data_IF_288897726262
#
_entry.id   IF_288897726262
#
_cell.length_a   1.000
_cell.length_b   1.000
_cell.length_c   1.000
_cell.angle_alpha   90.00
_cell.angle_beta   90.00
_cell.angle_gamma   90.00
#
_symmetry.space_group_name_H-M   'P 1'
#
loop_
_entity.id
_entity.type
_entity.pdbx_description
1 polymer ?
#
# COMPACT_ATOMS: atom_id res chain seq x y z
N UNK A 1 1.59 26.23 -4.42
CA UNK A 1 0.63 24.66 -4.80
C UNK A 1 1.53 24.07 -5.58
N UNK A 2 1.98 22.72 -5.63
CA UNK A 2 2.64 21.67 -6.50
C UNK A 2 1.24 20.89 -7.09
N UNK A 3 0.54 21.05 -8.57
CA UNK A 3 -0.63 20.88 -8.91
C UNK A 3 0.06 19.23 -9.27
N UNK A 4 -0.73 18.28 -8.42
CA UNK A 4 -0.90 16.58 -8.93
C UNK A 4 -1.80 16.85 -10.44
N UNK A 5 -0.83 16.37 -11.44
CA UNK A 5 -2.24 16.25 -12.55
C UNK A 5 -2.82 14.69 -12.26
N UNK A 6 -3.89 14.73 -12.45
CA UNK A 6 -4.97 13.30 -12.44
C UNK A 6 -4.80 13.02 -13.86
N UNK A 7 -4.33 11.91 -14.09
CA UNK A 7 -4.67 11.32 -15.44
C UNK A 7 -4.74 9.80 -15.28
N UNK A 8 -6.67 10.26 -16.20
CA UNK A 8 -6.82 8.62 -16.45
C UNK A 8 -6.03 7.88 -17.57
N UNK A 9 -5.27 7.07 -17.77
CA UNK A 9 -5.09 6.13 -18.74
C UNK A 9 -5.23 4.44 -18.71
N UNK A 10 -5.71 4.03 -20.13
CA UNK A 10 -6.47 2.95 -20.25
C UNK A 10 -7.25 2.07 -19.25
N UNK A 11 -8.56 1.35 -20.04
CA UNK A 11 -9.40 0.21 -19.02
C UNK A 11 -9.49 0.43 -17.21
N UNK A 12 -9.71 1.36 -17.19
CA UNK A 12 -10.11 1.75 -15.33
C UNK A 12 -9.44 1.43 -14.33
N UNK A 13 -7.97 1.80 -14.78
CA UNK A 13 -6.79 2.17 -13.74
C UNK A 13 -6.67 3.18 -13.26
N UNK A 14 -6.71 4.14 -12.27
CA UNK A 14 -6.44 5.55 -12.12
C UNK A 14 -4.67 5.72 -11.45
N UNK A 15 -4.19 6.36 -12.02
CA UNK A 15 -3.29 6.97 -12.48
C UNK A 15 -2.92 8.44 -11.90
N UNK A 16 -1.97 8.85 -11.01
CA UNK A 16 -1.59 10.24 -11.08
C UNK A 16 0.22 10.47 -10.95
N UNK A 17 0.09 11.84 -11.96
CA UNK A 17 1.46 11.81 -12.23
C UNK A 17 1.74 12.80 -11.59
N UNK A 18 3.19 12.67 -10.57
CA UNK A 18 3.70 13.74 -9.40
C UNK A 18 4.70 14.83 -10.41
N UNK A 19 4.27 15.80 -10.17
CA UNK A 19 5.31 17.02 -10.93
C UNK A 19 6.68 16.90 -10.94
N UNK A 20 7.61 15.50 -11.17
CA UNK A 20 8.61 15.44 -10.86
C UNK A 20 8.71 14.38 -12.21
N UNK A 21 7.64 14.14 -12.69
CA UNK A 21 7.52 13.18 -13.94
C UNK A 21 6.70 11.89 -13.58
N UNK A 22 7.27 11.41 -12.19
CA UNK A 22 6.49 9.89 -11.71
C UNK A 22 5.25 9.35 -12.02
N UNK A 23 4.96 8.38 -12.05
CA UNK A 23 3.54 7.75 -12.20
C UNK A 23 3.36 7.12 -10.95
N UNK A 24 2.08 7.78 -9.86
CA UNK A 24 1.75 6.71 -8.83
C UNK A 24 0.77 5.69 -9.05
N UNK A 25 0.42 4.46 -8.38
CA UNK A 25 -0.59 3.98 -8.93
C UNK A 25 -0.82 3.66 -7.15
N UNK A 26 -2.11 3.57 -7.10
CA UNK A 26 -3.05 3.15 -5.68
C UNK A 26 -3.00 1.63 -5.61
N UNK A 27 -2.53 0.91 -5.05
CA UNK A 27 -2.89 -0.43 -5.39
C UNK A 27 -3.45 -1.33 -4.28
N UNK A 28 -4.07 -0.25 -3.18
CA UNK A 28 -5.42 -0.57 -2.08
C UNK A 28 -6.13 -0.47 -2.15
N UNK A 29 -7.16 -1.26 -1.43
CA UNK A 29 -8.76 -1.31 -2.40
C UNK A 29 -9.58 -0.34 -1.93
N UNK A 30 -8.49 1.02 -1.26
CA UNK A 30 -9.79 2.58 -1.16
C UNK A 30 -8.63 3.64 -1.26
N UNK A 31 -9.34 4.57 -1.37
CA UNK A 31 -8.42 5.48 -1.34
C UNK A 31 -7.78 6.39 -0.21
N UNK A 32 -6.48 6.74 -0.62
CA UNK A 32 -5.02 7.19 0.22
C UNK A 32 -5.23 8.78 0.27
N UNK A 33 -5.47 9.21 1.10
CA UNK A 33 -4.92 10.44 1.34
C UNK A 33 -3.82 10.92 2.16
N UNK A 34 -2.59 11.58 1.38
CA UNK A 34 -1.78 11.87 1.49
C UNK A 34 -1.37 13.70 1.35
N UNK A 35 -1.37 14.14 3.04
CA UNK A 35 -1.03 15.67 2.62
C UNK A 35 -2.34 16.45 1.79
N UNK A 36 -3.05 15.87 1.84
CA UNK A 36 -4.29 16.67 1.39
C UNK A 36 -4.50 16.09 -0.24
N UNK A 37 -3.84 15.21 -0.67
CA UNK A 37 -3.72 14.81 -1.93
C UNK A 37 -4.24 13.20 -1.82
N UNK A 38 -5.49 13.41 -2.38
CA UNK A 38 -6.17 12.18 -2.49
C UNK A 38 -5.54 11.09 -3.55
N UNK A 39 -5.40 9.48 -3.73
CA UNK A 39 -4.83 8.53 -4.89
C UNK A 39 -6.36 7.73 -4.93
N UNK A 40 -7.11 7.80 -5.64
CA UNK A 40 -8.15 7.00 -5.93
C UNK A 40 -7.52 5.25 -6.23
N UNK A 41 -8.12 4.19 -5.93
CA UNK A 41 -7.90 2.82 -6.14
C UNK A 41 -7.65 2.77 -7.52
N UNK A 42 -6.37 2.38 -8.14
CA UNK A 42 -5.88 1.92 -9.48
C UNK A 42 -6.74 0.93 -10.52
N UNK A 43 -7.73 0.43 -9.53
CA UNK A 43 -8.48 -0.92 -9.73
C UNK A 43 -7.95 -2.58 -9.33
N UNK A 44 -6.53 -2.27 -9.88
CA UNK A 44 -5.77 -3.44 -9.12
C UNK A 44 -5.31 -3.33 -7.48
N UNK A 45 -5.33 -4.46 -6.88
CA UNK A 45 -5.18 -4.15 -5.56
C UNK A 45 -4.11 -5.80 -4.73
N UNK A 46 -2.41 -5.04 -4.64
CA UNK A 46 -1.68 -5.74 -4.37
C UNK A 46 -2.19 -6.51 -2.83
N UNK A 47 -1.42 -8.02 -2.82
CA UNK A 47 -2.38 -8.69 -1.40
C UNK A 47 -1.16 -9.67 -0.88
N UNK A 48 -1.09 -9.63 0.14
CA UNK A 48 -0.06 -11.02 0.45
C UNK A 48 -1.05 -12.51 0.52
N UNK A 49 -0.92 -13.42 -0.68
CA UNK A 49 -1.66 -14.47 0.08
C UNK A 49 -1.76 -15.11 1.19
N UNK A 50 -3.45 -16.12 1.66
CA UNK A 50 -3.53 -15.93 3.16
C UNK A 50 -4.12 -17.18 3.19
N UNK A 51 -4.03 -18.31 3.91
CA UNK A 51 -4.49 -19.50 4.02
C UNK A 51 -4.85 -19.40 5.35
N UNK A 52 -5.79 -20.22 5.73
CA UNK A 52 -5.94 -21.02 7.13
C UNK A 52 -5.30 -22.09 7.37
N UNK A 53 -4.53 -22.43 8.36
CA UNK A 53 -4.16 -23.60 8.38
C UNK A 53 -4.60 -24.53 9.68
N UNK A 54 -5.09 -24.15 10.72
CA UNK A 54 -6.15 -23.85 11.79
C UNK A 54 -6.92 -23.48 12.05
N UNK A 55 -8.25 -23.35 12.50
CA UNK A 55 -8.70 -22.93 13.30
C UNK A 55 -9.34 -23.58 14.60
N UNK A 56 -9.67 -23.21 15.63
CA UNK A 56 -9.77 -23.29 17.10
C UNK A 56 -10.77 -22.69 17.75
N UNK A 57 -11.58 -23.53 18.58
CA UNK A 57 -12.22 -22.34 19.54
C UNK A 57 -11.60 -22.29 20.41
N UNK A 58 -12.33 -20.87 20.83
CA UNK A 58 -11.05 -19.94 21.91
C UNK A 58 -12.25 -18.99 22.40
N UNK A 59 -13.60 -19.76 22.92
CA UNK A 59 -14.56 -18.98 23.52
C UNK A 59 -14.45 -17.61 24.67
N UNK A 60 -14.87 -16.26 23.84
CA UNK A 60 -16.03 -16.12 22.99
C UNK A 60 -15.40 -15.94 21.40
N UNK A 61 -14.20 -16.46 21.40
CA UNK A 61 -13.96 -15.62 20.01
C UNK A 61 -13.21 -17.66 19.61
N UNK A 62 -13.41 -17.23 18.13
CA UNK A 62 -12.54 -17.91 17.02
C UNK A 62 -10.82 -17.78 17.24
N UNK A 63 -9.54 -18.67 17.19
CA UNK A 63 -8.45 -18.43 16.82
C UNK A 63 -8.24 -19.21 15.60
N UNK A 64 -8.01 -18.30 14.37
CA UNK A 64 -7.40 -18.64 13.40
C UNK A 64 -5.78 -18.55 12.89
N UNK A 65 -5.11 -19.57 12.79
CA UNK A 65 -3.53 -19.30 11.90
C UNK A 65 -3.57 -19.26 11.01
N UNK A 66 -3.24 -18.47 10.72
CA UNK A 66 -3.29 -18.08 8.82
C UNK A 66 -1.63 -18.26 8.70
N UNK A 67 -1.35 -19.00 7.35
CA UNK A 67 -0.19 -18.81 6.91
C UNK A 67 0.02 -18.06 5.79
N UNK A 68 1.04 -16.98 5.63
CA UNK A 68 0.96 -16.43 4.60
C UNK A 68 1.96 -16.52 3.47
N UNK A 69 1.73 -16.41 1.96
CA UNK A 69 2.40 -16.67 1.39
C UNK A 69 2.65 -15.71 0.22
N UNK A 70 3.41 -15.99 -1.15
CA UNK A 70 3.68 -14.54 -1.82
C UNK A 70 3.38 -13.22 -2.29
N UNK A 71 3.42 -12.34 -2.51
CA UNK A 71 2.62 -11.21 -2.86
C UNK A 71 1.83 -11.47 -4.12
N UNK A 72 0.82 -11.32 -4.30
CA UNK A 72 -0.20 -11.31 -5.31
C UNK A 72 -0.73 -9.80 -6.24
N UNK A 73 -0.96 -9.80 -7.58
CA UNK A 73 -1.29 -8.62 -8.36
C UNK A 73 -0.06 -7.63 -7.98
N UNK A 74 0.83 -7.52 -7.64
CA UNK A 74 2.13 -6.52 -7.61
C UNK A 74 3.01 -6.53 -8.71
N UNK A 75 2.77 -5.55 -9.68
CA UNK A 75 3.55 -5.21 -10.78
C UNK A 75 4.64 -4.99 -10.52
N UNK A 76 5.59 -5.82 -11.32
CA UNK A 76 7.17 -5.54 -11.60
C UNK A 76 7.68 -4.15 -11.89
N UNK A 77 8.58 -4.02 -10.60
CA UNK A 77 9.28 -2.37 -10.74
C UNK A 77 9.60 -1.93 -11.76
N UNK A 78 9.64 -0.46 -12.46
CA UNK A 78 9.77 0.19 -13.49
C UNK A 78 9.98 1.49 -12.95
N UNK A 79 11.18 1.39 -13.51
CA UNK A 79 11.71 3.15 -13.74
C UNK A 79 10.47 4.30 -14.15
N UNK A 80 10.77 5.25 -13.11
CA UNK A 80 9.77 6.02 -12.58
C UNK A 80 8.13 5.69 -12.32
N UNK A 81 8.16 4.83 -12.22
CA UNK A 81 6.67 4.19 -11.50
C UNK A 81 6.99 4.06 -9.75
N UNK A 82 5.48 4.09 -9.02
CA UNK A 82 5.48 3.77 -7.94
C UNK A 82 4.15 3.41 -7.47
N UNK A 83 4.31 2.25 -6.25
CA UNK A 83 2.88 1.89 -5.98
C UNK A 83 2.89 1.82 -4.72
N UNK A 84 1.97 2.85 -4.26
CA UNK A 84 1.02 2.80 -2.96
C UNK A 84 0.51 1.45 -2.66
N UNK A 85 0.91 0.59 -1.66
CA UNK A 85 0.46 -0.19 -1.08
C UNK A 85 0.19 -0.70 0.65
N UNK A 86 -0.23 -1.88 0.89
CA UNK A 86 0.12 -1.73 2.35
C UNK A 86 0.85 -2.17 2.79
N UNK A 87 1.32 -1.93 4.16
CA UNK A 87 2.59 -2.34 4.98
C UNK A 87 2.89 -3.81 4.83
N UNK A 88 1.80 -4.59 4.77
CA UNK A 88 2.34 -6.09 4.97
C UNK A 88 2.84 -6.42 3.15
N UNK A 89 2.06 -5.83 2.49
CA UNK A 89 2.85 -6.16 1.66
C UNK A 89 4.09 -5.88 1.01
N UNK A 90 4.57 -4.37 1.18
CA UNK A 90 5.71 -4.05 1.67
C UNK A 90 6.90 -4.26 2.24
N UNK A 91 6.51 -5.63 3.33
CA UNK A 91 7.34 -6.00 3.91
C UNK A 91 7.64 -7.15 3.46
N UNK A 92 6.62 -7.80 3.01
CA UNK A 92 6.78 -9.42 2.16
C UNK A 92 7.36 -8.96 0.96
N UNK A 93 7.46 -7.65 0.26
CA UNK A 93 8.02 -7.48 -1.08
C UNK A 93 9.36 -6.30 -0.30
N UNK A 94 9.74 -6.87 0.35
CA UNK A 94 10.88 -5.99 1.30
C UNK A 94 12.23 -6.17 0.05
N UNK A 95 12.92 -5.19 0.30
CA UNK A 95 13.80 -4.24 -1.19
C UNK A 95 13.58 -3.81 -2.45
N UNK A 96 12.08 -4.56 -3.07
CA UNK A 96 11.59 -3.21 -3.86
C UNK A 96 11.62 -1.85 -3.58
N UNK A 97 11.98 -1.34 -4.52
CA UNK A 97 12.63 0.54 -4.34
C UNK A 97 11.70 1.51 -4.70
N UNK A 98 10.25 0.88 -5.37
CA UNK A 98 9.81 1.39 -5.67
C UNK A 98 8.03 1.46 -4.88
N UNK A 99 8.01 0.94 -3.92
CA UNK A 99 6.80 0.81 -2.99
C UNK A 99 6.74 1.66 -1.91
N UNK A 100 5.71 2.69 -1.94
CA UNK A 100 5.09 3.38 -1.08
C UNK A 100 3.87 2.76 -0.27
N UNK A 101 4.50 3.52 1.55
CA UNK A 101 3.09 3.05 2.43
C UNK A 101 2.80 4.37 2.90
N UNK A 102 1.61 4.49 2.91
CA UNK A 102 0.69 5.57 3.82
C UNK A 102 1.61 5.49 5.23
N UNK A 103 1.88 6.75 6.04
CA UNK A 103 3.00 6.77 7.41
C UNK A 103 3.03 8.31 7.64
N UNK A 104 2.57 7.94 9.08
CA UNK A 104 1.79 9.72 10.03
C UNK A 104 0.89 9.62 10.14
N UNK A 105 0.28 8.60 10.11
CA UNK A 105 -1.16 8.26 9.67
C UNK A 105 -2.02 9.69 10.65
N UNK A 106 -3.17 10.35 9.97
CA UNK A 106 -4.07 11.75 10.94
C UNK A 106 -5.30 11.15 11.03
N UNK A 107 -5.34 10.97 12.46
CA UNK A 107 -6.37 10.55 13.18
C UNK A 107 -7.77 11.96 13.31
N UNK A 108 -9.36 11.36 13.31
CA UNK A 108 -9.95 12.26 13.62
C UNK A 108 -10.02 12.09 15.47
N UNK A 109 -10.87 13.20 15.49
CA UNK A 109 -11.39 13.00 17.38
C UNK A 109 -11.64 11.67 17.80
N UNK A 110 -12.01 11.10 17.10
CA UNK A 110 -12.88 9.50 17.18
C UNK A 110 -11.70 8.18 17.07
N UNK A 111 -10.64 8.84 16.59
CA UNK A 111 -9.28 7.73 16.34
C UNK A 111 -9.66 7.12 14.83
N UNK A 112 -10.64 7.60 14.28
CA UNK A 112 -10.74 7.11 12.68
C UNK A 112 -9.40 7.85 11.68
N UNK A 113 -8.90 7.13 10.90
CA UNK A 113 -7.70 7.30 10.10
C UNK A 113 -8.72 8.38 8.64
N UNK A 114 -7.81 9.73 8.78
CA UNK A 114 -8.53 10.17 7.50
C UNK A 114 -7.40 10.60 6.64
N UNK A 115 -6.56 10.42 6.82
CA UNK A 115 -5.02 10.42 6.02
C UNK A 115 -3.96 10.20 6.79
N UNK A 116 -2.59 10.70 6.12
CA UNK A 116 -1.54 10.64 6.35
C UNK A 116 -0.43 12.12 6.16
N UNK A 117 0.24 11.81 6.86
CA UNK A 117 1.03 13.25 6.17
C UNK A 117 2.59 12.89 5.25
N UNK A 118 2.87 11.47 5.47
CA UNK A 118 4.12 10.97 4.88
C UNK A 118 3.87 9.96 4.10
N UNK A 119 4.64 9.20 3.49
CA UNK A 119 4.61 8.10 2.63
C UNK A 119 6.10 7.80 2.86
N UNK A 120 6.40 6.18 3.61
CA UNK A 120 7.00 5.34 3.69
C UNK A 120 7.90 4.59 2.52
N UNK A 121 8.77 4.02 2.52
CA UNK A 121 10.01 3.12 1.81
C UNK A 121 10.56 1.95 2.61
N UNK A 122 10.60 1.36 2.65
CA UNK A 122 11.31 -0.35 3.75
C UNK A 122 12.18 -0.96 3.47
N UNK A 123 13.16 -1.12 4.35
CA UNK A 123 14.38 -1.48 3.89
C UNK A 123 14.74 -2.76 4.66
N UNK A 124 15.42 -3.74 4.75
CA UNK A 124 15.80 -4.19 6.10
C UNK A 124 17.29 -3.99 6.70
N UNK A 125 17.38 -3.76 7.89
CA UNK A 125 18.10 -3.02 8.75
C UNK A 125 19.04 -4.35 8.15
N UNK A 126 20.79 -4.11 7.57
CA UNK A 126 21.63 -5.35 7.83
C UNK A 126 22.27 -5.07 9.52
N UNK A 127 22.00 -6.52 9.87
CA UNK A 127 22.57 -6.28 10.94
C UNK A 127 23.79 -6.78 10.87
N UNK A 128 25.13 -6.32 11.54
CA UNK A 128 26.84 -6.36 11.62
C UNK A 128 26.74 -7.42 12.91
N UNK A 129 26.73 -8.85 12.62
CA UNK A 129 27.24 -9.98 13.34
C UNK A 129 28.81 -9.24 14.00
#
# INVERSE_FOLDING_TARGET
MVMVKILVENKGDHIQIHPLGHRIYNLTPHPVTVNHITFPPSGRVARVEERVALEADFAPFTLRHIKTGKVIDLPPEKEGVWYIVSRPVALAAIGRKDLLVPDEFIRDKEGNIIGAKALATFEREEVME
#
